data_IF_692718645458
#
_entry.id   IF_692718645458
#
_cell.length_a   1.000
_cell.length_b   1.000
_cell.length_c   1.000
_cell.angle_alpha   90.00
_cell.angle_beta   90.00
_cell.angle_gamma   90.00
#
_symmetry.space_group_name_H-M   'P 1'
#
loop_
_entity.id
_entity.type
_entity.pdbx_description
1 polymer ?
#
# COMPACT_ATOMS: atom_id res chain seq x y z
N UNK A 1 -41.08 5.73 -54.68
CA UNK A 1 -40.59 4.94 -53.98
C UNK A 1 -38.87 5.13 -53.38
N UNK A 2 -38.16 5.64 -54.03
CA UNK A 2 -37.07 6.00 -53.55
C UNK A 2 -36.50 6.65 -52.08
N UNK A 3 -37.57 7.96 -51.54
CA UNK A 3 -37.40 8.27 -50.96
C UNK A 3 -37.60 7.36 -49.21
N UNK A 4 -38.59 7.20 -49.00
CA UNK A 4 -38.29 5.66 -47.63
C UNK A 4 -37.12 4.93 -47.75
N UNK A 5 -36.80 4.29 -48.41
CA UNK A 5 -34.96 3.21 -48.54
C UNK A 5 -34.14 4.13 -48.48
N UNK A 6 -33.96 5.44 -48.51
CA UNK A 6 -32.55 6.75 -48.03
C UNK A 6 -32.99 6.82 -46.89
N UNK A 7 -34.03 7.30 -46.34
CA UNK A 7 -34.27 7.16 -44.94
C UNK A 7 -34.22 6.11 -44.16
N UNK A 8 -34.26 4.58 -44.56
CA UNK A 8 -34.39 3.69 -44.11
C UNK A 8 -33.19 3.48 -43.70
N UNK A 9 -32.15 3.53 -44.74
CA UNK A 9 -30.54 3.64 -44.89
C UNK A 9 -30.52 4.36 -44.22
N UNK A 10 -29.74 5.47 -43.91
CA UNK A 10 -29.91 6.67 -42.95
C UNK A 10 -30.38 6.07 -41.60
N UNK A 11 -31.00 6.26 -41.23
CA UNK A 11 -31.32 5.24 -39.85
C UNK A 11 -31.05 4.25 -38.97
N UNK A 12 -30.90 3.20 -40.15
CA UNK A 12 -29.63 2.17 -40.36
C UNK A 12 -28.24 2.29 -39.66
N UNK A 13 -27.86 3.52 -40.36
CA UNK A 13 -26.46 3.72 -40.57
C UNK A 13 -26.00 4.43 -39.55
N UNK A 14 -27.02 5.14 -38.78
CA UNK A 14 -27.18 5.92 -37.59
C UNK A 14 -27.24 4.99 -36.34
N UNK A 15 -28.11 3.91 -36.41
CA UNK A 15 -28.59 2.84 -35.43
C UNK A 15 -26.93 1.71 -35.52
N UNK A 16 -26.07 1.35 -36.56
CA UNK A 16 -25.00 0.61 -36.39
C UNK A 16 -24.06 1.71 -35.88
N UNK A 17 -23.57 2.62 -35.96
CA UNK A 17 -22.66 3.46 -35.50
C UNK A 17 -22.77 3.36 -34.18
N UNK A 18 -24.39 4.26 -33.56
CA UNK A 18 -24.23 4.06 -32.35
C UNK A 18 -23.90 2.89 -31.41
N UNK A 19 -24.71 1.63 -31.92
CA UNK A 19 -23.92 0.21 -31.21
C UNK A 19 -23.01 0.21 -31.31
N UNK A 20 -21.94 0.40 -32.34
CA UNK A 20 -20.00 0.52 -32.41
C UNK A 20 -20.06 0.95 -31.09
N UNK A 21 -19.98 2.47 -31.19
CA UNK A 21 -20.22 3.49 -29.96
C UNK A 21 -20.56 2.89 -28.52
N UNK A 22 -21.31 2.45 -28.51
CA UNK A 22 -22.02 1.90 -27.13
C UNK A 22 -21.13 0.52 -27.05
N UNK A 23 -20.72 -0.31 -27.54
CA UNK A 23 -19.87 -1.05 -27.00
C UNK A 23 -18.78 -0.96 -26.98
N UNK A 24 -18.41 -0.21 -27.83
CA UNK A 24 -16.80 0.28 -27.21
C UNK A 24 -17.09 1.24 -26.01
N UNK A 25 -17.58 1.64 -26.09
CA UNK A 25 -17.81 2.92 -24.31
C UNK A 25 -17.59 1.75 -23.22
N UNK A 26 -18.22 0.56 -23.38
CA UNK A 26 -18.45 -0.43 -22.20
C UNK A 26 -17.21 -0.97 -22.13
N UNK A 27 -17.07 -1.85 -23.25
CA UNK A 27 -15.71 -2.64 -23.48
C UNK A 27 -14.42 -2.56 -23.70
N UNK A 28 -14.67 -1.34 -24.38
CA UNK A 28 -13.03 -0.54 -24.90
C UNK A 28 -12.21 -0.19 -23.80
N UNK A 29 -11.09 -0.06 -24.09
CA UNK A 29 -9.76 0.07 -23.46
C UNK A 29 -10.01 1.07 -22.22
N UNK A 30 -11.01 1.93 -22.34
CA UNK A 30 -11.50 3.73 -21.89
C UNK A 30 -13.15 3.35 -21.03
N UNK A 31 -13.67 2.33 -21.43
CA UNK A 31 -14.61 2.51 -20.21
C UNK A 31 -14.65 2.70 -18.80
N UNK A 32 -16.29 2.23 -19.12
CA UNK A 32 -16.73 2.75 -17.66
C UNK A 32 -16.06 1.58 -16.55
N UNK A 33 -15.56 0.12 -17.22
CA UNK A 33 -15.20 -0.61 -16.73
C UNK A 33 -13.59 -0.51 -15.71
N UNK A 34 -12.94 -0.04 -17.05
CA UNK A 34 -11.42 0.27 -16.88
C UNK A 34 -11.07 1.48 -15.98
N UNK A 35 -12.15 2.91 -16.01
CA UNK A 35 -12.43 3.42 -15.05
C UNK A 35 -12.37 3.01 -13.42
N UNK A 36 -13.31 2.05 -13.33
CA UNK A 36 -13.54 1.29 -11.87
C UNK A 36 -12.67 0.43 -11.66
N UNK A 37 -11.98 -0.38 -12.28
CA UNK A 37 -10.60 -0.90 -12.35
C UNK A 37 -9.72 -0.20 -11.40
N UNK A 38 -9.39 0.75 -12.33
CA UNK A 38 -8.51 1.86 -11.50
C UNK A 38 -8.49 2.36 -10.51
N UNK A 39 -9.70 3.00 -10.44
CA UNK A 39 -10.36 3.42 -8.74
C UNK A 39 -10.27 2.40 -7.94
N UNK A 40 -10.97 1.54 -7.88
CA UNK A 40 -10.37 0.43 -6.70
C UNK A 40 -9.32 -0.13 -6.36
N UNK A 41 -8.19 -0.34 -7.51
CA UNK A 41 -6.80 -0.46 -7.31
C UNK A 41 -6.00 0.63 -6.79
N UNK A 42 -6.42 2.25 -7.07
CA UNK A 42 -5.64 3.02 -6.63
C UNK A 42 -6.57 3.67 -4.85
N UNK A 43 -7.88 2.81 -4.61
CA UNK A 43 -8.46 2.73 -3.40
C UNK A 43 -7.63 1.55 -2.10
N UNK A 44 -7.13 0.79 -3.08
CA UNK A 44 -6.33 -0.48 -2.05
C UNK A 44 -5.24 -0.14 -1.89
N UNK A 45 -4.31 0.41 -3.08
CA UNK A 45 -3.39 0.85 -2.38
C UNK A 45 -2.92 2.12 -1.83
N UNK A 46 -4.42 2.76 -1.50
CA UNK A 46 -4.00 4.02 -0.88
C UNK A 46 -4.00 3.83 0.66
N UNK A 47 -4.75 2.52 0.67
CA UNK A 47 -5.24 1.85 1.90
C UNK A 47 -3.62 1.33 2.38
N UNK A 48 -3.06 0.54 1.58
CA UNK A 48 -1.71 0.00 2.00
C UNK A 48 -1.03 0.39 2.20
N UNK A 49 -0.28 2.05 1.44
CA UNK A 49 0.48 2.97 1.62
C UNK A 49 0.13 3.85 3.25
N UNK A 50 -1.21 4.33 3.47
CA UNK A 50 -1.57 4.37 4.42
C UNK A 50 -1.27 3.66 5.68
N UNK A 51 -1.17 2.45 6.08
CA UNK A 51 -0.97 1.49 7.36
C UNK A 51 0.29 1.01 6.90
N UNK A 52 0.97 1.08 6.33
CA UNK A 52 2.70 1.15 5.95
C UNK A 52 3.35 2.24 6.53
N UNK A 53 3.02 3.36 6.11
CA UNK A 53 3.19 5.20 6.99
C UNK A 53 2.69 5.14 8.22
N UNK A 54 1.74 4.86 8.46
CA UNK A 54 1.52 4.70 10.18
C UNK A 54 2.13 3.76 10.98
N UNK A 55 2.82 2.53 10.85
CA UNK A 55 3.35 1.79 10.96
C UNK A 55 5.01 1.92 11.28
N UNK A 56 5.58 2.47 10.06
CA UNK A 56 6.80 3.31 9.60
C UNK A 56 6.74 4.69 10.55
N UNK A 57 5.56 5.48 10.93
CA UNK A 57 6.08 6.48 11.89
C UNK A 57 5.82 5.66 13.15
N UNK A 58 5.54 4.69 13.21
CA UNK A 58 5.04 4.13 15.03
C UNK A 58 6.57 3.77 15.04
N UNK A 59 7.17 3.03 14.42
CA UNK A 59 8.85 2.48 14.82
C UNK A 59 9.78 3.61 14.15
N UNK A 60 9.50 4.60 13.91
CA UNK A 60 10.46 6.09 13.89
C UNK A 60 10.14 6.54 15.48
N UNK A 61 8.93 6.40 15.66
CA UNK A 61 9.17 7.25 17.10
C UNK A 61 9.72 6.16 18.05
N UNK A 62 9.51 5.29 18.10
CA UNK A 62 9.69 3.63 19.15
C UNK A 62 11.46 4.20 19.12
N UNK A 63 12.29 4.40 17.91
CA UNK A 63 13.64 4.23 17.49
C UNK A 63 14.44 5.71 18.15
N UNK A 64 13.37 6.55 17.63
CA UNK A 64 13.71 8.05 18.23
C UNK A 64 13.94 8.35 19.40
N UNK A 65 13.14 7.14 20.29
CA UNK A 65 13.17 7.40 21.78
C UNK A 65 14.36 6.72 22.42
N UNK A 66 15.21 5.39 21.56
CA UNK A 66 16.19 4.97 22.26
C UNK A 66 17.55 5.38 21.82
N UNK A 67 16.92 6.15 20.71
CA UNK A 67 18.30 7.14 19.71
C UNK A 67 18.72 8.36 21.19
N UNK A 68 17.70 9.04 21.09
CA UNK A 68 17.57 10.40 22.01
C UNK A 68 18.82 10.69 23.06
N UNK A 69 19.32 9.51 23.59
CA UNK A 69 20.50 9.53 24.82
C UNK A 69 21.72 8.05 23.91
N UNK A 70 22.68 8.38 23.73
CA UNK A 70 23.20 6.82 23.83
C UNK A 70 22.85 5.82 24.96
N UNK A 71 22.84 5.27 25.31
CA UNK A 71 22.42 4.03 26.43
C UNK A 71 23.35 4.35 27.37
N UNK A 72 23.14 5.24 28.50
CA UNK A 72 24.11 4.83 29.38
C UNK A 72 24.88 3.59 29.57
N UNK A 73 26.41 3.63 29.76
CA UNK A 73 27.53 2.34 29.89
C UNK A 73 26.66 1.71 30.62
N UNK A 74 26.22 1.79 31.65
CA UNK A 74 26.10 1.54 33.32
C UNK A 74 24.75 0.16 32.70
N UNK A 75 23.86 0.81 31.74
CA UNK A 75 22.52 -0.03 31.36
C UNK A 75 22.77 -0.77 30.24
N UNK A 76 23.92 -0.47 29.19
CA UNK A 76 24.40 -1.61 28.32
C UNK A 76 25.22 -2.92 28.60
N UNK A 77 26.20 -1.94 30.43
CA UNK A 77 26.80 -3.30 31.27
C UNK A 77 25.64 -4.25 32.03
N UNK A 78 25.00 -3.51 32.45
CA UNK A 78 23.40 -4.26 33.05
C UNK A 78 23.00 -5.34 32.13
N UNK A 79 22.89 -5.12 30.87
CA UNK A 79 21.70 -5.96 29.95
C UNK A 79 22.83 -7.31 29.56
N UNK A 80 24.16 -6.43 30.01
CA UNK A 80 25.05 -7.62 29.01
C UNK A 80 25.60 -8.52 30.38
N UNK A 81 25.56 -8.17 31.30
CA UNK A 81 25.67 -9.10 32.70
C UNK A 81 24.26 -9.86 33.05
N UNK A 82 23.11 -9.56 32.68
CA UNK A 82 21.89 -10.32 32.90
C UNK A 82 20.90 -11.40 31.69
N UNK A 83 21.74 -10.72 30.48
CA UNK A 83 21.15 -11.36 28.88
C UNK A 83 22.11 -12.30 28.67
N UNK A 84 23.55 -11.58 28.57
CA UNK A 84 24.41 -12.68 27.88
C UNK A 84 25.54 -13.09 29.56
N UNK A 85 25.14 -13.24 30.26
CA UNK A 85 26.38 -13.24 31.31
C UNK A 85 27.18 -12.85 31.24
N UNK A 86 27.70 -11.79 30.84
CA UNK A 86 28.76 -11.09 30.54
C UNK A 86 29.74 -10.88 32.01
N UNK A 87 30.75 -11.13 32.14
CA UNK A 87 31.05 -10.85 33.51
C UNK A 87 32.93 -10.55 33.31
N UNK A 88 33.61 -8.80 33.91
CA UNK A 88 34.87 -9.00 33.99
C UNK A 88 35.98 -10.06 34.80
N UNK A 89 36.88 -10.50 34.00
CA UNK A 89 38.33 -10.59 35.03
C UNK A 89 38.14 -10.68 36.04
N UNK A 90 37.62 -9.51 36.26
CA UNK A 90 38.05 -9.03 38.27
C UNK A 90 36.69 -8.68 38.94
N UNK A 91 35.81 -9.47 38.72
CA UNK A 91 34.34 -9.52 38.75
C UNK A 91 34.52 -11.24 39.81
N UNK A 92 33.73 -10.85 41.36
CA UNK A 92 33.80 -11.98 42.07
C UNK A 92 31.95 -12.63 41.84
N UNK A 93 32.09 -13.16 41.34
CA UNK A 93 30.61 -14.51 41.26
C UNK A 93 30.67 -15.05 42.23
N UNK A 94 29.99 -14.60 43.25
CA UNK A 94 28.98 -15.83 44.15
C UNK A 94 28.22 -16.74 43.37
N UNK A 95 28.50 -17.88 44.01
CA UNK A 95 27.48 -19.34 43.63
C UNK A 95 26.85 -19.43 44.60
N UNK A 96 25.68 -19.06 44.67
CA UNK A 96 24.58 -19.54 45.81
C UNK A 96 24.46 -20.90 45.52
N UNK A 97 24.34 -21.80 46.60
CA UNK A 97 24.20 -23.27 46.40
C UNK A 97 22.43 -23.38 46.61
#
# INVERSE_FOLDING_TARGET
MRRPLRSLLVLLGCAVISAYFIHHAIYGKHGFEARTRLIERTAVLSREIRSLKAVHARMRRDVDLLTLEPPSRDMTEEIAQRDLGYVYPSDVVLLAR
#
